data_IF_721516844923
#
_entry.id   IF_721516844923
#
_cell.length_a   1.000
_cell.length_b   1.000
_cell.length_c   1.000
_cell.angle_alpha   90.00
_cell.angle_beta   90.00
_cell.angle_gamma   90.00
#
_symmetry.space_group_name_H-M   'P 1'
#
loop_
_entity.id
_entity.type
_entity.pdbx_description
1 polymer ?
#
# COMPACT_ATOMS: atom_id res chain seq x y z
N UNK A 1 -13.09 4.13 -22.27
CA UNK A 1 -12.71 2.38 -23.61
C UNK A 1 -13.95 2.32 -23.81
N UNK A 2 -13.65 2.26 -25.48
CA UNK A 2 -14.48 1.12 -26.10
C UNK A 2 -15.25 -0.07 -25.51
N UNK A 3 -15.84 -0.86 -25.98
CA UNK A 3 -16.04 -2.05 -25.61
C UNK A 3 -15.02 -3.28 -26.04
N UNK A 4 -14.50 -3.46 -27.15
CA UNK A 4 -13.82 -3.74 -27.34
C UNK A 4 -12.30 -4.07 -26.44
N UNK A 5 -11.76 -2.75 -25.84
CA UNK A 5 -10.61 -3.03 -24.71
C UNK A 5 -10.86 -3.75 -23.60
N UNK A 6 -9.90 -4.17 -23.01
CA UNK A 6 -9.80 -4.70 -21.41
C UNK A 6 -10.34 -3.42 -20.54
N UNK A 7 -11.20 -3.46 -19.86
CA UNK A 7 -10.98 -2.44 -18.67
C UNK A 7 -10.17 -2.35 -17.75
N UNK A 8 -9.49 -1.03 -17.64
CA UNK A 8 -8.44 -1.87 -15.92
C UNK A 8 -9.05 -1.98 -14.95
N UNK A 9 -8.74 -2.69 -14.18
CA UNK A 9 -9.30 -3.17 -12.69
C UNK A 9 -8.68 -2.33 -11.70
N UNK A 10 -8.82 -0.74 -12.09
CA UNK A 10 -8.88 0.28 -10.93
C UNK A 10 -9.45 0.11 -9.84
N UNK A 11 -10.94 -0.93 -10.08
CA UNK A 11 -11.46 -0.86 -7.93
C UNK A 11 -12.89 -0.36 -8.55
N UNK A 12 -13.70 0.60 -7.49
CA UNK A 12 -13.02 0.30 -5.91
C UNK A 12 -13.16 -1.00 -5.26
N UNK A 13 -11.80 -1.23 -4.09
CA UNK A 13 -12.20 -2.96 -4.03
C UNK A 13 -12.43 -2.09 -2.08
N UNK A 14 -12.63 -2.91 -1.70
CA UNK A 14 -13.37 -2.95 -0.03
C UNK A 14 -12.44 -3.61 0.69
N UNK A 15 -11.88 -3.65 2.04
CA UNK A 15 -11.33 -4.25 2.83
C UNK A 15 -11.69 -4.73 4.34
N UNK A 16 -12.02 -5.13 4.35
CA UNK A 16 -12.74 -5.69 6.11
C UNK A 16 -12.16 -6.76 7.06
N UNK A 17 -11.47 -5.94 7.63
CA UNK A 17 -10.72 -7.10 8.70
C UNK A 17 -10.98 -6.68 10.57
N UNK A 18 -11.32 -7.73 11.29
CA UNK A 18 -10.68 -7.43 12.75
C UNK A 18 -9.48 -6.77 12.93
N UNK A 19 -9.52 -5.73 14.26
CA UNK A 19 -8.00 -5.38 14.68
C UNK A 19 -7.28 -6.69 15.43
N UNK A 20 -6.23 -6.59 15.67
CA UNK A 20 -4.70 -7.62 15.88
C UNK A 20 -4.53 -6.67 17.17
N UNK A 21 -5.33 -7.35 18.25
CA UNK A 21 -5.41 -6.38 19.63
C UNK A 21 -4.09 -7.24 20.96
N UNK A 22 -3.74 -8.17 20.41
CA UNK A 22 -3.35 -8.90 21.71
C UNK A 22 -1.59 -8.93 21.64
N UNK A 23 -0.93 -8.78 23.01
CA UNK A 23 0.60 -8.69 22.97
C UNK A 23 1.53 -9.25 21.62
N UNK A 24 0.53 -10.81 21.65
CA UNK A 24 1.68 -11.83 20.39
C UNK A 24 1.20 -11.06 19.09
N UNK A 25 0.02 -10.54 18.88
CA UNK A 25 -0.37 -9.84 17.23
C UNK A 25 0.02 -8.89 17.16
N UNK A 26 0.84 -7.82 17.82
CA UNK A 26 1.87 -7.24 16.83
C UNK A 26 2.96 -7.43 16.11
N UNK A 27 3.40 -8.88 16.00
CA UNK A 27 3.92 -9.14 14.32
C UNK A 27 3.67 -9.74 13.73
N UNK A 28 1.85 -9.63 13.68
CA UNK A 28 1.27 -9.88 12.44
C UNK A 28 0.68 -8.59 11.19
N UNK A 29 0.49 -8.76 9.96
CA UNK A 29 0.15 -8.01 9.42
C UNK A 29 -1.67 -8.37 9.44
N UNK A 30 -2.81 -7.18 9.05
CA UNK A 30 -3.65 -7.18 8.52
C UNK A 30 -3.51 -7.50 6.99
N UNK A 31 -2.48 -6.95 6.83
CA UNK A 31 -2.16 -7.28 5.21
C UNK A 31 -0.58 -7.17 5.10
N UNK A 32 -0.06 -7.96 4.81
CA UNK A 32 1.73 -8.18 4.33
C UNK A 32 2.11 -7.41 3.73
N UNK A 33 3.36 -7.20 3.53
CA UNK A 33 4.70 -6.50 2.81
C UNK A 33 4.14 -6.90 1.45
N UNK A 34 3.70 -5.77 0.63
CA UNK A 34 3.77 -6.07 -0.69
C UNK A 34 3.63 -4.39 -1.80
N UNK A 35 3.65 -4.48 -2.32
CA UNK A 35 3.65 -3.23 -3.71
C UNK A 35 2.53 -3.32 -4.97
N UNK A 36 2.36 -2.19 -4.93
CA UNK A 36 1.54 -1.78 -6.20
C UNK A 36 1.72 -1.72 -7.46
N UNK A 37 1.45 -1.55 -8.75
CA UNK A 37 2.23 -1.25 -9.98
C UNK A 37 1.55 0.37 -10.55
N UNK A 38 0.18 0.09 -9.04
CA UNK A 38 -0.26 1.78 -9.48
C UNK A 38 -0.22 2.76 -8.35
N UNK A 39 -0.73 3.73 -8.31
CA UNK A 39 -1.00 4.72 -7.48
C UNK A 39 -2.18 4.20 -6.70
N UNK A 40 -2.41 4.70 -5.74
CA UNK A 40 -3.69 4.10 -4.98
C UNK A 40 -3.96 5.37 -3.51
N UNK A 41 -5.63 4.99 -3.54
CA UNK A 41 -6.11 5.86 -2.06
C UNK A 41 -7.17 4.91 -1.55
N UNK A 42 -6.46 4.95 -0.37
CA UNK A 42 -7.16 4.17 0.41
C UNK A 42 -7.94 4.95 1.46
N UNK A 43 -8.78 4.69 1.84
CA UNK A 43 -10.49 5.59 2.69
C UNK A 43 -10.37 4.46 3.74
N UNK A 44 -10.10 5.28 5.34
CA UNK A 44 -10.75 4.77 6.36
C UNK A 44 -12.34 4.67 6.48
N UNK A 45 -13.52 4.20 6.25
CA UNK A 45 -14.62 4.48 6.17
C UNK A 45 -15.50 4.16 7.54
N UNK A 46 -15.13 3.16 8.04
CA UNK A 46 -15.54 2.64 9.34
C UNK A 46 -15.01 2.18 10.39
N UNK A 47 -14.17 2.68 11.83
CA UNK A 47 -13.78 1.98 12.58
C UNK A 47 -14.94 1.67 14.04
N UNK A 48 -14.78 0.26 14.34
CA UNK A 48 -14.95 -0.41 15.13
C UNK A 48 -14.66 -0.87 16.36
N UNK A 49 -14.67 -0.06 17.95
CA UNK A 49 -14.25 -0.31 18.53
C UNK A 49 -14.91 -0.87 19.73
N UNK A 50 -14.54 -2.36 20.17
CA UNK A 50 -15.20 -3.19 21.09
C UNK A 50 -15.75 -2.49 22.01
N UNK A 51 -17.19 -2.46 22.79
CA UNK A 51 -17.55 -2.07 23.97
C UNK A 51 -16.74 -2.94 25.53
N UNK A 52 -17.00 -2.64 26.76
CA UNK A 52 -16.58 -3.53 27.47
C UNK A 52 -15.13 -3.90 27.43
N UNK A 53 -14.04 -3.74 27.23
CA UNK A 53 -12.56 -4.06 27.28
C UNK A 53 -12.07 -3.12 27.62
N UNK A 54 -11.70 -2.54 29.16
CA UNK A 54 -10.92 -1.57 29.31
C UNK A 54 -9.49 -1.58 28.92
N UNK A 55 -8.66 -2.91 28.76
CA UNK A 55 -7.65 -2.90 28.82
C UNK A 55 -6.53 -3.11 27.29
N UNK A 56 -8.16 -2.49 26.06
CA UNK A 56 -7.61 -2.45 24.80
C UNK A 56 -6.70 -1.02 24.15
N UNK A 57 -7.18 -0.08 24.83
CA UNK A 57 -6.65 1.11 24.49
C UNK A 57 -5.37 1.13 25.32
N UNK A 58 -5.03 0.88 25.84
CA UNK A 58 -3.31 0.37 26.53
C UNK A 58 -2.67 -0.14 25.62
N UNK A 59 -2.77 -1.35 25.07
CA UNK A 59 -2.23 -1.99 24.17
C UNK A 59 -2.45 -1.73 22.44
N UNK A 60 -3.35 -1.02 22.11
CA UNK A 60 -3.62 0.09 21.10
C UNK A 60 -2.40 1.14 20.91
N UNK A 61 -2.33 1.99 21.84
CA UNK A 61 -1.37 2.52 22.72
C UNK A 61 0.27 2.28 22.09
N UNK A 62 0.68 1.07 23.33
CA UNK A 62 2.00 0.42 22.94
C UNK A 62 2.42 0.02 21.34
N UNK A 63 1.22 -0.75 21.10
CA UNK A 63 1.21 -1.00 19.47
C UNK A 63 1.52 0.25 18.67
N UNK A 64 1.18 1.53 18.67
CA UNK A 64 1.52 2.78 18.04
C UNK A 64 2.87 3.25 18.49
N UNK A 65 2.94 3.19 19.95
CA UNK A 65 4.36 3.31 19.88
C UNK A 65 5.58 2.56 19.40
N UNK A 66 5.02 1.44 19.73
CA UNK A 66 6.71 0.11 19.07
C UNK A 66 6.12 0.04 17.41
N UNK A 67 5.11 0.64 16.78
CA UNK A 67 5.09 1.31 15.47
C UNK A 67 5.84 2.19 14.94
N UNK A 68 6.69 3.30 16.01
CA UNK A 68 7.72 3.98 15.26
C UNK A 68 6.55 5.34 15.04
N UNK A 69 5.41 5.71 15.76
CA UNK A 69 4.46 6.96 15.22
C UNK A 69 5.42 7.88 15.74
N UNK A 70 4.73 9.01 15.22
CA UNK A 70 5.28 10.20 15.89
C UNK A 70 4.40 10.75 17.05
N UNK A 71 5.15 11.80 17.47
CA UNK A 71 4.23 12.38 19.03
C UNK A 71 2.98 12.92 18.54
N UNK A 72 2.90 13.82 17.39
CA UNK A 72 1.60 14.34 17.31
C UNK A 72 0.60 13.60 16.38
N UNK A 73 0.79 12.31 16.40
CA UNK A 73 0.12 10.76 16.06
C UNK A 73 -0.58 10.30 17.27
N UNK A 74 0.31 10.40 17.95
CA UNK A 74 0.21 9.71 19.81
C UNK A 74 -0.67 10.63 20.06
N UNK A 75 -0.52 12.16 20.04
CA UNK A 75 -1.57 12.99 20.86
C UNK A 75 -2.89 13.28 20.05
N UNK A 76 -3.02 13.02 18.69
CA UNK A 76 -4.15 12.61 17.85
C UNK A 76 -5.50 11.41 18.82
N UNK A 77 -4.57 10.58 18.59
CA UNK A 77 -5.13 9.43 19.83
C UNK A 77 -5.04 9.48 21.10
N UNK A 78 -4.66 10.20 21.98
CA UNK A 78 -4.45 10.26 23.40
C UNK A 78 -5.37 11.54 23.37
N UNK A 79 -5.23 12.60 22.98
CA UNK A 79 -5.99 13.82 23.21
C UNK A 79 -7.11 14.29 22.72
N UNK A 80 -6.90 13.78 21.46
CA UNK A 80 -7.90 14.13 20.20
C UNK A 80 -8.74 12.82 20.46
N UNK A 81 -9.31 11.99 21.09
CA UNK A 81 -9.83 11.19 20.84
C UNK A 81 -10.52 10.49 19.87
N UNK A 82 -9.43 10.42 18.78
CA UNK A 82 -9.82 10.49 16.90
C UNK A 82 -9.95 8.67 17.19
N UNK A 83 -10.65 8.09 16.41
CA UNK A 83 -10.88 6.28 16.41
C UNK A 83 -9.54 6.12 15.38
N UNK A 84 -8.17 5.78 16.14
CA UNK A 84 -7.37 5.04 14.86
C UNK A 84 -7.70 4.07 14.50
N UNK A 85 -7.62 3.28 13.03
CA UNK A 85 -8.40 2.37 12.64
C UNK A 85 -6.96 1.19 12.79
N UNK A 86 -6.01 1.56 11.71
CA UNK A 86 -4.89 0.56 11.07
C UNK A 86 -3.29 1.49 11.03
N UNK A 87 -2.16 0.81 11.80
CA UNK A 87 -1.23 1.04 11.51
C UNK A 87 -0.50 0.72 10.10
N UNK A 88 0.19 1.31 9.12
CA UNK A 88 0.96 1.46 8.33
C UNK A 88 2.27 1.66 8.22
N UNK A 89 3.22 0.52 7.74
CA UNK A 89 4.68 1.13 7.26
C UNK A 89 4.32 1.32 5.99
N UNK A 90 4.86 2.45 5.32
CA UNK A 90 5.12 2.39 3.78
C UNK A 90 7.11 2.61 3.76
N UNK A 91 7.61 2.16 2.32
CA UNK A 91 8.55 2.63 2.07
C UNK A 91 8.72 2.99 0.66
N UNK A 92 9.98 3.80 0.60
CA UNK A 92 9.76 4.45 -0.57
C UNK A 92 10.82 3.66 -1.56
N UNK A 93 9.37 3.27 -2.85
CA UNK A 93 9.44 2.65 -3.97
C UNK A 93 11.53 2.53 -4.25
N UNK A 94 11.93 3.26 -4.68
CA UNK A 94 13.84 3.17 -4.72
C UNK A 94 14.29 2.09 -3.61
N UNK A 95 13.86 2.10 -2.26
CA UNK A 95 14.44 1.24 -1.64
C UNK A 95 13.67 -0.61 -1.30
N UNK A 96 12.70 -0.30 -2.50
CA UNK A 96 12.06 -2.15 -2.76
C UNK A 96 13.64 -3.27 -2.90
N UNK A 97 14.36 -3.03 -3.49
CA UNK A 97 15.73 -3.84 -3.70
C UNK A 97 16.57 -4.59 -2.35
N UNK A 98 16.81 -3.04 -1.34
CA UNK A 98 17.06 -3.45 -0.61
C UNK A 98 16.46 -4.26 0.58
N UNK A 99 14.97 -3.71 0.25
CA UNK A 99 14.20 -4.73 1.07
C UNK A 99 13.85 -6.34 1.06
N UNK A 100 14.07 -6.41 -0.14
CA UNK A 100 14.36 -7.81 -1.10
C UNK A 100 15.57 -8.05 -0.43
N UNK A 101 16.69 -7.65 -0.77
CA UNK A 101 18.01 -8.29 -0.29
C UNK A 101 18.01 -9.35 1.13
N UNK A 102 17.28 -8.05 1.85
CA UNK A 102 17.03 -8.07 3.48
C UNK A 102 16.31 -9.17 4.05
N UNK A 103 14.90 -9.30 3.24
CA UNK A 103 14.32 -10.48 3.19
C UNK A 103 14.89 -12.02 3.20
N UNK A 104 15.57 -11.78 1.72
CA UNK A 104 15.87 -12.95 1.53
C UNK A 104 17.04 -13.55 2.36
N UNK A 105 17.97 -12.50 2.81
CA UNK A 105 18.90 -13.00 4.36
C UNK A 105 18.45 -13.24 5.49
N UNK A 106 17.10 -12.54 5.81
CA UNK A 106 16.17 -12.81 7.24
C UNK A 106 15.64 -14.47 6.92
N UNK A 107 15.67 -14.57 5.66
CA UNK A 107 14.73 -15.85 5.49
C UNK A 107 15.49 -17.34 5.43
N UNK A 108 17.18 -17.02 4.90
CA UNK A 108 17.94 -18.19 4.83
C UNK A 108 18.47 -18.32 6.23
N UNK A 109 18.64 -16.88 7.21
CA UNK A 109 18.99 -17.33 8.51
C UNK A 109 18.12 -17.84 9.36
N UNK A 110 16.74 -17.88 8.77
CA UNK A 110 15.38 -18.81 9.47
C UNK A 110 15.29 -20.17 8.75
N UNK A 111 16.44 -20.89 8.08
CA UNK A 111 16.57 -21.96 7.39
C UNK A 111 15.08 -22.57 6.06
N UNK A 112 14.89 -21.83 5.83
CA UNK A 112 13.60 -21.71 5.08
C UNK A 112 13.84 -22.07 3.42
N UNK A 113 13.97 -23.22 2.59
CA UNK A 113 14.29 -23.24 1.77
C UNK A 113 13.42 -22.73 0.34
N UNK A 114 14.19 -21.78 0.31
CA UNK A 114 13.18 -20.87 -1.11
C UNK A 114 13.26 -21.17 -2.39
N UNK A 115 12.90 -21.07 -3.56
CA UNK A 115 12.84 -21.50 -4.83
C UNK A 115 13.89 -20.19 -5.35
N UNK A 116 14.49 -20.74 -6.35
CA UNK A 116 15.74 -19.80 -7.09
C UNK A 116 15.05 -18.34 -7.53
N UNK A 117 13.93 -18.28 -7.91
CA UNK A 117 13.08 -17.16 -8.67
C UNK A 117 12.23 -16.42 -7.11
N UNK A 118 12.55 -17.16 -6.04
CA UNK A 118 11.38 -16.25 -5.19
C UNK A 118 11.63 -15.32 -4.31
N UNK A 119 10.50 -13.94 -5.00
CA UNK A 119 10.53 -12.76 -4.34
C UNK A 119 9.79 -12.25 -2.95
N UNK A 120 10.38 -12.32 -2.20
CA UNK A 120 9.58 -11.49 -0.63
C UNK A 120 8.53 -11.28 -0.85
N UNK A 121 8.39 -9.87 -1.36
CA UNK A 121 7.56 -8.63 -1.77
C UNK A 121 6.48 -9.26 -2.52
N UNK A 122 6.69 -10.02 -3.70
CA UNK A 122 5.30 -10.40 -4.52
C UNK A 122 4.76 -11.81 -3.55
N UNK A 123 5.33 -12.37 -3.01
CA UNK A 123 4.87 -13.64 -2.30
C UNK A 123 3.86 -13.02 -1.04
N UNK A 124 4.16 -11.87 -0.58
CA UNK A 124 3.49 -11.16 0.04
C UNK A 124 3.30 -11.82 1.55
N UNK A 125 4.50 -12.71 1.97
CA UNK A 125 4.73 -13.75 3.11
C UNK A 125 4.86 -12.85 3.94
N UNK A 126 5.61 -11.53 4.09
CA UNK A 126 6.22 -11.10 5.27
C UNK A 126 5.40 -9.78 5.79
N UNK A 127 5.72 -10.00 7.04
CA UNK A 127 5.13 -8.41 7.95
C UNK A 127 6.38 -7.80 8.75
N UNK A 128 6.89 -6.79 8.38
CA UNK A 128 7.92 -5.98 9.43
C UNK A 128 7.67 -6.31 10.77
N UNK A 129 7.83 -6.78 11.72
CA UNK A 129 7.52 -6.38 12.69
C UNK A 129 8.85 -5.35 13.22
N UNK A 130 8.70 -5.24 14.60
CA UNK A 130 9.51 -3.72 15.33
C UNK A 130 10.85 -4.30 15.36
N UNK A 131 11.58 -5.87 15.03
CA UNK A 131 12.54 -6.32 15.25
C UNK A 131 12.98 -6.05 13.82
N UNK A 132 12.31 -6.83 12.97
CA UNK A 132 12.61 -6.37 11.38
C UNK A 132 12.87 -5.16 11.21
N UNK A 133 12.32 -4.32 11.08
CA UNK A 133 12.59 -2.71 10.49
C UNK A 133 13.62 -2.06 11.54
N UNK A 134 13.60 -2.24 12.65
CA UNK A 134 14.76 -1.87 13.09
C UNK A 134 16.28 -2.33 12.55
N UNK A 135 16.17 -3.72 12.40
CA UNK A 135 17.61 -4.01 11.14
C UNK A 135 17.68 -4.00 10.21
N UNK A 136 16.86 -3.74 9.75
CA UNK A 136 16.35 -2.90 7.96
C UNK A 136 17.09 -1.71 8.09
N UNK A 137 16.63 -0.75 8.96
CA UNK A 137 17.29 0.60 9.02
C UNK A 137 18.91 0.39 9.21
N UNK A 138 19.60 -0.47 10.32
CA UNK A 138 20.69 -0.80 10.49
C UNK A 138 21.41 -1.22 9.76
N UNK A 139 21.19 -2.22 9.00
CA UNK A 139 22.08 -2.88 8.17
C UNK A 139 22.04 -2.01 6.48
N UNK A 140 20.44 -1.97 6.27
CA UNK A 140 20.43 -1.25 4.97
C UNK A 140 19.89 0.21 4.70
N UNK A 141 20.32 0.85 5.68
CA UNK A 141 19.56 2.49 5.91
C UNK A 141 18.39 2.82 5.48
N UNK A 142 17.30 1.69 5.30
CA UNK A 142 15.90 2.17 4.90
C UNK A 142 15.17 2.63 6.16
N UNK A 143 14.75 3.39 5.85
CA UNK A 143 13.49 4.11 7.05
C UNK A 143 11.86 4.26 6.38
N UNK A 144 11.16 4.01 6.66
CA UNK A 144 9.89 3.92 6.09
C UNK A 144 8.75 4.98 6.62
N UNK A 145 7.69 4.87 6.29
CA UNK A 145 6.78 6.16 7.53
C UNK A 145 5.78 4.99 8.19
N UNK A 146 5.66 5.47 9.38
CA UNK A 146 4.87 4.62 10.53
C UNK A 146 3.59 5.89 10.04
N UNK A 147 2.51 5.41 10.09
CA UNK A 147 1.00 6.40 9.71
C UNK A 147 0.37 5.39 10.69
N UNK A 148 -0.64 5.95 10.88
CA UNK A 148 -1.72 5.71 12.26
C UNK A 148 -3.26 6.33 10.98
N UNK A 149 -4.05 5.87 10.75
CA UNK A 149 -5.00 6.23 9.58
C UNK A 149 -5.87 6.02 10.70
N UNK A 150 -6.57 6.99 10.93
CA UNK A 150 -8.04 7.17 11.90
C UNK A 150 -9.19 7.42 11.08
N UNK A 151 -10.21 7.53 11.52
CA UNK A 151 -11.31 6.97 10.60
C UNK A 151 -11.78 8.64 10.04
N UNK A 152 -12.00 8.52 8.64
CA UNK A 152 -12.13 9.72 7.74
C UNK A 152 -10.44 9.72 6.75
N UNK A 153 -9.51 9.44 7.37
CA UNK A 153 -8.30 9.49 7.10
C UNK A 153 -7.75 8.76 5.58
N UNK A 154 -7.21 9.99 4.60
CA UNK A 154 -7.24 8.91 3.01
C UNK A 154 -5.86 9.43 2.65
N UNK A 155 -5.33 7.48 3.14
CA UNK A 155 -3.94 7.29 2.72
C UNK A 155 -3.50 7.56 1.23
N UNK A 156 -2.60 7.57 0.60
CA UNK A 156 -2.39 8.03 -1.19
C UNK A 156 -0.56 6.66 -0.87
N UNK A 157 -0.54 6.04 -1.67
CA UNK A 157 0.17 4.92 -1.96
C UNK A 157 0.83 5.07 -3.16
N UNK A 158 2.17 5.86 -3.73
CA UNK A 158 2.90 5.94 -4.49
C UNK A 158 2.95 4.36 -5.44
N UNK A 159 2.63 4.32 -6.61
CA UNK A 159 2.92 3.01 -7.58
C UNK A 159 4.30 2.28 -6.85
N UNK A 160 4.93 1.50 -6.93
CA UNK A 160 5.80 0.47 -6.85
C UNK A 160 6.34 0.36 -5.24
N UNK A 161 5.69 1.66 -3.73
CA UNK A 161 5.74 1.64 -2.73
C UNK A 161 5.47 0.45 -2.01
N UNK A 162 6.85 -0.12 -1.27
CA UNK A 162 6.62 -1.51 -0.74
C UNK A 162 5.49 -1.33 1.18
N UNK A 163 4.75 -2.01 1.06
CA UNK A 163 3.69 -1.37 2.04
C UNK A 163 2.58 -2.54 3.10
N UNK A 164 2.70 -2.18 4.29
CA UNK A 164 2.09 -3.27 5.37
C UNK A 164 0.94 -2.56 5.68
N UNK A 165 0.28 -3.34 6.47
CA UNK A 165 -1.04 -2.78 7.13
C UNK A 165 -1.35 -3.63 8.15
N UNK A 166 -1.56 -3.01 9.48
CA UNK A 166 -1.92 -3.68 11.16
C UNK A 166 -3.29 -3.02 11.54
N UNK A 167 -4.36 -3.78 11.35
CA UNK A 167 -5.43 -3.37 11.86
C UNK A 167 -5.46 -3.21 13.61
N UNK A 168 -5.79 -1.51 13.95
CA UNK A 168 -5.38 -1.83 15.92
C UNK A 168 -6.87 -2.03 15.89
N UNK A 169 -8.29 -2.04 15.32
CA UNK A 169 -9.50 -1.83 15.66
C UNK A 169 -10.48 -2.72 14.47
N UNK A 170 -11.23 -3.26 14.48
CA UNK A 170 -12.16 -3.56 13.31
C UNK A 170 -12.43 -2.69 12.37
N UNK A 171 -11.74 -2.74 11.03
CA UNK A 171 -11.96 -1.78 10.00
C UNK A 171 -12.44 -2.04 8.53
N UNK A 172 -13.55 -0.93 8.50
CA UNK A 172 -13.60 -0.98 6.93
C UNK A 172 -12.96 -0.09 6.11
N UNK A 173 -12.75 -0.37 5.06
CA UNK A 173 -11.55 0.11 3.89
C UNK A 173 -11.77 0.24 2.77
N UNK A 174 -11.87 1.30 2.26
CA UNK A 174 -12.38 1.59 0.35
C UNK A 174 -11.05 2.26 -0.40
N UNK A 175 -10.73 1.10 -1.31
CA UNK A 175 -9.11 1.60 -2.09
C UNK A 175 -9.51 2.01 -3.33
N UNK A 176 -9.09 3.22 -4.01
CA UNK A 176 -9.33 3.21 -5.40
C UNK A 176 -7.91 3.00 -5.91
N UNK A 177 -7.68 2.55 -7.01
CA UNK A 177 -6.10 2.43 -7.90
C UNK A 177 -6.20 3.62 -8.91
N UNK A 178 -5.45 4.49 -9.35
CA UNK A 178 -5.53 5.53 -10.49
C UNK A 178 -3.97 5.10 -11.14
N UNK A 179 -3.69 6.40 -11.90
CA UNK A 179 -2.45 6.33 -13.27
C UNK A 179 -2.03 7.75 -12.61
N UNK A 180 -1.14 8.36 -11.88
CA UNK A 180 -0.74 9.58 -11.97
C UNK A 180 -0.27 9.75 -12.92
N UNK A 181 0.67 11.20 -13.62
CA UNK A 181 1.56 11.64 -14.71
C UNK A 181 2.75 11.30 -13.93
N UNK A 182 2.80 11.81 -12.97
CA UNK A 182 3.96 12.16 -12.22
C UNK A 182 4.60 10.32 -12.32
N UNK A 183 4.12 9.19 -12.20
CA UNK A 183 3.98 7.61 -11.55
C UNK A 183 4.29 7.02 -13.09
N UNK A 184 3.27 7.64 -13.91
CA UNK A 184 3.14 7.00 -15.22
C UNK A 184 4.47 5.45 -15.90
N UNK A 185 5.92 6.64 -15.65
CA UNK A 185 7.02 6.05 -15.78
C UNK A 185 6.86 4.64 -15.69
N UNK A 186 6.71 5.06 -13.80
CA UNK A 186 6.94 4.16 -12.82
C UNK A 186 6.06 2.83 -13.12
N UNK A 187 4.66 2.75 -13.33
CA UNK A 187 3.97 2.21 -13.76
C UNK A 187 4.08 1.26 -14.75
N UNK A 188 4.64 1.61 -15.82
CA UNK A 188 4.71 0.87 -17.08
C UNK A 188 5.76 0.24 -17.09
N UNK A 189 7.21 0.66 -15.95
CA UNK A 189 7.93 -0.44 -15.76
C UNK A 189 7.74 -1.80 -14.61
N UNK A 190 7.33 -1.23 -13.24
CA UNK A 190 6.12 -1.94 -12.64
C UNK A 190 5.75 -3.52 -13.39
N UNK A 191 4.83 -2.74 -14.35
CA UNK A 191 3.71 -3.83 -15.22
C UNK A 191 4.71 -4.73 -16.27
N UNK A 192 5.86 -4.53 -16.51
CA UNK A 192 6.45 -5.29 -17.33
C UNK A 192 7.38 -6.42 -16.62
N UNK A 193 7.91 -5.57 -15.10
CA UNK A 193 8.56 -6.62 -13.78
C UNK A 193 7.47 -7.73 -13.84
N UNK A 194 6.53 -7.51 -13.20
CA UNK A 194 5.27 -7.88 -12.70
C UNK A 194 4.71 -9.76 -13.63
N UNK A 195 5.24 -9.52 -15.23
CA UNK A 195 4.87 -10.09 -16.45
C UNK A 195 6.65 -10.67 -16.19
N UNK A 196 7.20 -10.20 -15.36
CA UNK A 196 8.33 -11.46 -15.77
C UNK A 196 8.71 -12.38 -14.63
N UNK A 197 8.33 -11.83 -13.96
CA UNK A 197 8.17 -12.58 -12.33
C UNK A 197 7.09 -13.60 -12.46
N UNK A 198 5.66 -13.63 -13.41
CA UNK A 198 4.95 -14.23 -12.83
C UNK A 198 4.77 -15.88 -13.99
N UNK A 199 6.17 -16.34 -14.80
CA UNK A 199 6.11 -17.49 -15.54
C UNK A 199 5.12 -18.54 -14.40
N UNK A 200 6.07 -18.44 -12.99
CA UNK A 200 5.30 -19.12 -12.16
C UNK A 200 4.54 -18.72 -11.25
N UNK A 201 3.50 -17.26 -11.36
CA UNK A 201 2.25 -16.63 -10.49
C UNK A 201 1.23 -16.69 -11.98
N UNK A 202 0.10 -16.64 -10.89
CA UNK A 202 -1.51 -16.72 -11.81
C UNK A 202 -1.60 -15.33 -12.74
N UNK A 203 -0.72 -14.40 -12.17
CA UNK A 203 -0.97 -13.07 -12.76
C UNK A 203 -0.53 -12.76 -13.93
N UNK A 204 -0.89 -12.88 -15.31
CA UNK A 204 -0.10 -12.87 -16.61
C UNK A 204 -1.18 -11.79 -17.36
N UNK A 205 -2.44 -11.33 -16.90
CA UNK A 205 -3.19 -10.46 -16.95
C UNK A 205 -2.25 -8.84 -17.37
N UNK A 206 -2.69 -7.83 -17.96
CA UNK A 206 -2.38 -6.69 -18.02
C UNK A 206 -3.89 -5.74 -17.41
N UNK A 207 -3.70 -5.98 -16.28
CA UNK A 207 -5.13 -5.93 -15.40
C UNK A 207 -4.62 -4.39 -15.70
N UNK A 208 -3.84 -3.18 -15.63
CA UNK A 208 -3.88 -1.71 -15.37
C UNK A 208 -3.96 -1.49 -16.63
N UNK A 209 -3.43 -1.63 -18.05
CA UNK A 209 -3.39 -1.36 -19.20
C UNK A 209 -3.11 0.19 -19.31
N UNK A 210 -1.90 0.48 -18.49
CA UNK A 210 -1.59 2.16 -18.69
C UNK A 210 -1.23 2.11 -19.96
N UNK A 211 -0.82 1.72 -21.27
CA UNK A 211 -0.93 1.83 -22.39
C UNK A 211 -2.28 2.46 -23.24
N UNK A 212 -3.24 2.22 -22.79
CA UNK A 212 -4.61 2.43 -23.30
C UNK A 212 -4.65 3.79 -22.47
N UNK A 213 -4.49 3.95 -20.88
CA UNK A 213 -4.54 5.19 -20.00
C UNK A 213 -3.86 6.06 -20.77
N UNK A 214 -2.63 6.33 -21.28
CA UNK A 214 -1.81 7.13 -21.53
C UNK A 214 -2.36 7.89 -22.92
N UNK A 215 -2.83 6.60 -23.92
CA UNK A 215 -3.27 6.97 -24.90
C UNK A 215 -4.75 8.01 -25.48
N UNK A 216 -5.82 7.34 -24.16
CA UNK A 216 -6.89 7.73 -24.07
C UNK A 216 -6.66 9.01 -23.38
N UNK A 217 -6.10 9.21 -22.42
CA UNK A 217 -5.98 10.73 -21.92
C UNK A 217 -5.46 12.00 -22.92
N UNK A 218 -4.41 11.23 -23.53
CA UNK A 218 -3.61 12.00 -25.23
C UNK A 218 -4.77 12.35 -25.66
N UNK A 219 -5.55 11.48 -26.38
CA UNK A 219 -6.98 11.58 -27.01
C UNK A 219 -7.91 12.63 -26.70
N UNK A 220 -8.44 12.32 -25.53
CA UNK A 220 -9.46 13.29 -24.81
C UNK A 220 -8.97 14.79 -24.87
N UNK A 221 -7.05 15.05 -24.12
CA UNK A 221 -6.85 16.43 -24.07
C UNK A 221 -6.73 17.14 -25.52
N UNK A 222 -6.44 15.94 -26.18
CA UNK A 222 -6.41 17.21 -27.74
C UNK A 222 -7.58 17.14 -27.88
N UNK A 223 -8.69 16.21 -28.44
CA UNK A 223 -10.06 16.48 -28.51
C UNK A 223 -10.87 17.49 -27.89
N UNK A 224 -10.29 17.44 -26.84
CA UNK A 224 -10.80 18.96 -26.33
C UNK A 224 -9.65 20.23 -27.03
N UNK A 225 -8.70 20.16 -26.86
CA UNK A 225 -7.95 21.59 -27.23
C UNK A 225 -8.59 21.78 -28.75
N UNK A 226 -8.70 21.02 -29.76
CA UNK A 226 -9.23 21.21 -30.73
C UNK A 226 -11.05 21.75 -31.04
N UNK A 227 -11.81 21.22 -30.19
CA UNK A 227 -12.56 21.93 -29.75
C UNK A 227 -12.95 23.21 -29.49
N UNK A 228 -11.87 23.47 -28.24
CA UNK A 228 -11.62 24.74 -27.79
C UNK A 228 -11.19 25.67 -28.64
N UNK A 229 -10.34 25.37 -30.28
CA UNK A 229 -9.71 25.84 -31.14
C UNK A 229 -10.45 26.73 -32.10
N UNK A 230 -11.95 25.54 -32.33
CA UNK A 230 -13.04 25.74 -33.10
C UNK A 230 -14.57 26.78 -32.81
N UNK A 231 -13.91 26.67 -31.73
CA UNK A 231 -15.15 27.81 -30.84
C UNK A 231 -14.54 29.35 -30.80
N UNK A 232 -13.32 29.80 -30.14
CA UNK A 232 -12.18 30.75 -30.43
C UNK A 232 -12.32 31.00 -32.35
N UNK A 233 -12.62 30.22 -33.05
CA UNK A 233 -12.78 30.93 -34.51
C UNK A 233 -14.01 31.23 -35.12
N UNK A 234 -14.96 31.31 -34.09
CA UNK A 234 -16.55 31.91 -34.47
C UNK A 234 -16.53 33.36 -34.68
N UNK A 235 -16.46 34.14 -35.40
CA UNK A 235 -16.56 35.35 -35.05
C UNK A 235 -18.14 35.64 -34.42
#
# INVERSE_FOLDING_TARGET
LPNYFVRPDLGPKMYNAYGLITPEDRKYGTTNLHLDVSDAANVMVYVGIPKGQCEQEEEVLRTIQDGDSDELTIKRFIEGKEKPGALWHIYAAKDTEKIREFLKKVSEEQGQDNPADHDPIHDQSWYLDRSLRKRLYQEYGVQGWAIVQFLGDVVFIPAGAPHQVHNLYSCIKVAEDFVSPEHVKHCFWLTQEFRYLSQTHTNHEDKLQVKNVIYHAVKDAVAMLKASESSLGKP
#
